data_IF_137229569685
#
_entry.id   IF_137229569685
#
_cell.length_a   1.000
_cell.length_b   1.000
_cell.length_c   1.000
_cell.angle_alpha   90.00
_cell.angle_beta   90.00
_cell.angle_gamma   90.00
#
_symmetry.space_group_name_H-M   'P 1'
#
loop_
_entity.id
_entity.type
_entity.pdbx_description
1 polymer ?
#
# COMPACT_ATOMS: atom_id res chain seq x y z
N UNK A 1 16.38 -43.06 42.71
CA UNK A 1 15.45 -42.39 42.50
C UNK A 1 15.11 -41.44 42.06
N UNK A 2 14.99 -40.09 43.20
CA UNK A 2 14.20 -38.85 43.40
C UNK A 2 15.59 -38.08 42.62
N UNK A 3 16.50 -37.74 41.89
CA UNK A 3 17.49 -37.32 41.19
C UNK A 3 16.43 -37.51 39.40
N UNK A 4 16.26 -38.13 38.97
CA UNK A 4 15.80 -38.01 37.57
C UNK A 4 14.60 -37.65 37.52
N UNK A 5 13.74 -37.74 38.53
CA UNK A 5 12.74 -36.78 38.48
C UNK A 5 12.63 -35.07 38.68
N UNK A 6 13.57 -34.71 39.06
CA UNK A 6 13.76 -33.07 39.57
C UNK A 6 14.35 -32.65 38.30
N UNK A 7 15.64 -33.86 37.59
CA UNK A 7 16.02 -33.03 36.02
C UNK A 7 14.86 -32.93 34.63
N UNK A 8 13.91 -33.93 35.01
CA UNK A 8 13.40 -33.77 33.98
C UNK A 8 12.20 -32.39 33.93
N UNK A 9 12.29 -32.19 35.49
CA UNK A 9 11.12 -31.21 35.41
C UNK A 9 11.18 -29.89 35.16
N UNK A 10 12.77 -30.06 35.53
CA UNK A 10 13.88 -28.41 34.79
C UNK A 10 13.88 -28.41 33.52
N UNK A 11 14.01 -29.71 33.33
CA UNK A 11 14.18 -29.41 31.58
C UNK A 11 12.84 -29.17 30.65
N UNK A 12 11.78 -29.39 31.48
CA UNK A 12 10.31 -29.13 30.61
C UNK A 12 9.93 -27.67 30.98
N UNK A 13 10.34 -27.17 32.08
CA UNK A 13 10.00 -25.58 32.23
C UNK A 13 10.95 -24.84 31.27
N UNK A 14 12.37 -25.02 31.43
CA UNK A 14 13.17 -24.32 30.31
C UNK A 14 12.59 -24.81 29.21
N UNK A 15 12.55 -25.94 28.66
CA UNK A 15 11.76 -26.42 27.33
C UNK A 15 10.51 -25.11 26.82
N UNK A 16 9.67 -25.29 28.05
CA UNK A 16 8.40 -24.42 27.95
C UNK A 16 8.56 -23.00 27.94
N UNK A 17 9.54 -22.18 28.59
CA UNK A 17 10.16 -20.69 28.69
C UNK A 17 10.85 -20.63 27.50
N UNK A 18 11.86 -21.11 26.58
CA UNK A 18 11.92 -20.98 25.50
C UNK A 18 10.95 -20.94 24.74
N UNK A 19 10.11 -21.62 24.55
CA UNK A 19 8.89 -21.69 23.50
C UNK A 19 8.29 -20.92 23.64
N UNK A 20 7.81 -20.10 24.69
CA UNK A 20 7.11 -18.65 25.05
C UNK A 20 7.83 -17.57 24.47
N UNK A 21 9.30 -17.85 24.51
CA UNK A 21 9.87 -16.21 24.22
C UNK A 21 9.66 -16.75 22.80
N UNK A 22 10.20 -17.63 21.91
CA UNK A 22 10.05 -17.81 20.63
C UNK A 22 8.99 -17.96 20.33
N UNK A 23 7.70 -17.63 20.62
CA UNK A 23 6.57 -17.41 19.80
C UNK A 23 6.08 -15.85 20.17
N UNK A 24 6.45 -15.38 21.09
CA UNK A 24 6.07 -13.34 21.44
C UNK A 24 7.24 -12.97 20.39
N UNK A 25 8.93 -13.29 20.13
CA UNK A 25 9.41 -13.17 19.15
C UNK A 25 8.83 -13.10 17.70
N UNK A 26 8.05 -14.03 17.40
CA UNK A 26 7.44 -14.39 16.08
C UNK A 26 6.20 -13.42 15.97
N UNK A 27 5.11 -13.06 17.06
CA UNK A 27 4.36 -12.00 17.28
C UNK A 27 4.85 -10.86 16.54
N UNK A 28 5.63 -10.36 17.43
CA UNK A 28 5.98 -8.70 17.16
C UNK A 28 6.91 -8.57 16.18
N UNK A 29 6.92 -9.39 15.09
CA UNK A 29 7.90 -9.25 13.71
C UNK A 29 6.25 -9.53 12.79
N UNK A 30 5.21 -9.41 13.47
CA UNK A 30 4.42 -9.16 12.08
C UNK A 30 3.50 -8.24 11.94
N UNK A 31 3.84 -6.92 13.14
CA UNK A 31 2.97 -5.95 13.10
C UNK A 31 3.74 -4.61 12.57
N UNK A 32 4.44 -4.77 11.35
CA UNK A 32 4.69 -3.72 10.53
C UNK A 32 3.53 -3.09 9.93
N UNK A 33 2.63 -2.89 11.02
CA UNK A 33 1.52 -1.79 10.86
C UNK A 33 2.37 -0.43 9.86
N UNK A 34 1.88 -0.39 8.45
CA UNK A 34 2.13 1.11 7.96
C UNK A 34 2.45 2.38 9.17
N UNK A 35 3.58 2.90 8.74
CA UNK A 35 3.96 3.64 9.70
C UNK A 35 3.30 5.42 8.84
N UNK A 36 1.74 5.67 9.07
CA UNK A 36 1.50 6.96 8.67
C UNK A 36 2.09 7.56 9.59
N UNK A 37 2.58 8.61 9.26
CA UNK A 37 3.13 10.16 10.05
C UNK A 37 2.23 11.43 9.57
N UNK A 38 2.02 11.73 10.96
CA UNK A 38 1.46 13.25 9.94
C UNK A 38 2.71 14.49 10.01
N UNK A 39 2.82 15.20 8.99
CA UNK A 39 4.29 15.80 9.18
C UNK A 39 3.32 16.87 8.07
N UNK A 40 4.52 18.16 8.86
CA UNK A 40 3.90 19.13 7.80
C UNK A 40 3.96 19.21 6.04
N UNK A 41 2.87 19.85 5.82
CA UNK A 41 2.97 20.29 4.50
C UNK A 41 2.01 21.81 4.44
N UNK A 42 2.47 22.32 3.94
CA UNK A 42 1.50 23.29 3.12
C UNK A 42 1.53 24.00 1.85
N UNK A 43 0.84 25.02 1.38
CA UNK A 43 0.75 25.15 0.17
C UNK A 43 -0.43 24.69 -0.66
N UNK A 44 -1.14 23.63 0.00
CA UNK A 44 -2.12 22.58 -0.14
C UNK A 44 -3.55 23.37 0.24
N UNK A 45 -4.89 22.95 -0.62
CA UNK A 45 -5.74 22.84 0.30
C UNK A 45 -6.60 21.57 1.14
N UNK A 46 -7.05 22.08 1.97
CA UNK A 46 -7.31 21.00 2.80
C UNK A 46 -8.73 19.58 2.16
N UNK A 47 -8.33 18.43 2.28
CA UNK A 47 -8.84 17.05 1.43
C UNK A 47 -8.22 16.71 0.36
N UNK A 48 -6.88 18.03 -0.58
CA UNK A 48 -6.23 17.25 -1.17
C UNK A 48 -5.34 16.57 -1.29
N UNK A 49 -4.86 15.17 -2.26
CA UNK A 49 -4.39 14.48 -2.04
C UNK A 49 -3.12 14.99 -2.81
N UNK A 50 -1.30 15.09 -2.37
CA UNK A 50 -0.51 15.24 -3.16
C UNK A 50 0.30 13.84 -2.65
N UNK A 51 0.65 14.03 -4.23
CA UNK A 51 1.42 13.05 -4.79
C UNK A 51 2.88 13.32 -4.98
N UNK A 52 4.24 13.14 -4.36
CA UNK A 52 5.41 13.41 -4.53
C UNK A 52 6.04 12.29 -5.10
N UNK A 53 6.46 12.17 -6.32
CA UNK A 53 6.77 11.14 -7.47
C UNK A 53 8.63 11.11 -6.95
N UNK A 54 9.21 12.04 -6.60
CA UNK A 54 10.49 12.03 -6.19
C UNK A 54 10.82 11.36 -5.24
N UNK A 55 9.87 11.42 -3.74
CA UNK A 55 9.85 11.11 -2.93
C UNK A 55 9.23 9.69 -2.32
N UNK A 56 8.52 9.38 -3.61
CA UNK A 56 7.86 8.14 -3.80
C UNK A 56 6.93 8.15 -2.40
N UNK A 57 6.07 9.07 -1.91
CA UNK A 57 5.68 9.68 -0.73
C UNK A 57 3.71 9.96 -1.76
N UNK A 58 2.32 9.87 -0.59
CA UNK A 58 1.40 10.20 -1.04
C UNK A 58 1.26 11.24 0.36
N UNK A 59 0.99 12.06 0.12
CA UNK A 59 0.18 13.02 1.32
C UNK A 59 -1.18 13.62 1.17
N UNK A 60 -2.10 12.99 2.46
CA UNK A 60 -3.46 13.73 2.12
C UNK A 60 -3.28 15.19 3.19
N UNK A 61 -3.59 16.16 2.83
CA UNK A 61 -3.87 17.02 3.25
C UNK A 61 -5.08 17.49 4.39
N UNK A 62 -4.55 17.28 5.47
CA UNK A 62 -5.71 17.65 6.82
C UNK A 62 -6.09 19.08 7.06
N UNK A 63 -5.20 19.85 7.07
CA UNK A 63 -5.28 21.03 7.30
C UNK A 63 -4.66 21.97 6.26
N UNK A 64 -4.33 23.62 6.56
CA UNK A 64 -3.33 23.69 5.83
C UNK A 64 -1.67 23.98 5.81
N UNK A 65 -1.33 23.01 6.97
CA UNK A 65 -0.18 22.61 7.77
C UNK A 65 0.68 21.48 7.51
N UNK A 66 -0.48 20.57 7.55
CA UNK A 66 -0.42 19.21 8.39
C UNK A 66 -1.15 18.24 7.13
N UNK A 67 -0.56 17.11 7.16
CA UNK A 67 -1.06 16.00 5.80
C UNK A 67 -0.25 14.55 6.33
N UNK A 68 -1.43 13.43 6.42
CA UNK A 68 -1.07 12.03 6.60
C UNK A 68 -0.08 11.69 5.61
N UNK A 69 0.91 11.09 5.72
CA UNK A 69 2.01 11.21 4.69
C UNK A 69 2.16 9.49 4.92
N UNK A 70 2.03 8.92 3.29
CA UNK A 70 1.94 7.07 2.93
C UNK A 70 2.95 6.72 1.84
N UNK A 71 3.73 5.88 2.20
CA UNK A 71 4.91 5.29 1.10
C UNK A 71 3.73 4.73 0.23
N UNK A 72 4.36 5.12 -1.11
CA UNK A 72 3.83 4.73 -2.11
C UNK A 72 4.85 4.19 -3.23
N UNK A 73 4.24 3.37 -4.44
CA UNK A 73 5.20 2.98 -5.58
C UNK A 73 4.22 4.06 -6.76
N UNK A 74 5.35 4.01 -7.21
CA UNK A 74 4.91 5.49 -8.66
C UNK A 74 5.70 5.14 -9.94
N UNK A 75 5.53 5.60 -10.83
CA UNK A 75 6.06 5.31 -12.23
C UNK A 75 7.64 4.78 -12.09
N UNK A 76 7.97 3.84 -13.17
CA UNK A 76 8.97 3.78 -13.31
C UNK A 76 9.53 5.23 -14.38
N UNK A 77 10.94 4.60 -14.79
CA UNK A 77 11.38 5.98 -15.47
C UNK A 77 11.07 5.77 -17.20
N UNK A 78 10.72 6.96 -17.54
CA UNK A 78 9.22 7.40 -18.52
C UNK A 78 8.32 6.70 -18.68
N UNK A 79 7.78 6.62 -17.51
CA UNK A 79 6.14 6.27 -17.26
C UNK A 79 5.59 6.86 -16.33
N UNK A 80 6.90 8.38 -15.98
CA UNK A 80 6.30 9.16 -14.80
C UNK A 80 5.75 10.90 -15.14
N UNK A 81 4.50 10.89 -14.72
CA UNK A 81 3.83 11.90 -14.84
C UNK A 81 3.45 13.03 -14.06
N UNK A 82 2.86 14.18 -14.03
CA UNK A 82 2.41 14.90 -13.27
C UNK A 82 1.67 16.03 -14.14
N UNK A 83 1.33 16.93 -12.51
CA UNK A 83 0.35 17.92 -12.63
C UNK A 83 -1.35 17.38 -12.24
N UNK A 84 -2.92 18.28 -12.42
CA UNK A 84 -3.76 17.84 -11.32
C UNK A 84 -4.90 17.12 -12.17
N UNK A 85 -5.20 16.54 -11.17
CA UNK A 85 -6.39 15.29 -11.48
C UNK A 85 -7.34 15.39 -10.16
N UNK A 86 -8.16 14.15 -10.33
CA UNK A 86 -9.12 14.11 -9.51
C UNK A 86 -9.54 12.66 -9.12
N UNK A 87 -10.23 12.45 -8.24
CA UNK A 87 -10.43 10.66 -8.17
C UNK A 87 -12.10 10.81 -9.15
N UNK A 88 -12.34 9.75 -10.06
CA UNK A 88 -13.16 9.90 -11.01
C UNK A 88 -14.24 9.02 -10.91
N UNK A 89 -13.20 7.77 -9.71
CA UNK A 89 -14.25 6.35 -9.44
C UNK A 89 -13.68 5.56 -8.00
N UNK A 90 -14.43 4.98 -7.09
CA UNK A 90 -13.92 4.27 -5.98
C UNK A 90 -14.87 3.26 -6.11
N UNK A 91 -13.33 1.81 -5.82
CA UNK A 91 -13.78 0.36 -6.48
C UNK A 91 -13.69 -0.59 -5.31
N UNK A 92 -14.17 -1.49 -4.72
CA UNK A 92 -13.84 -2.15 -3.45
C UNK A 92 -13.64 -3.46 -4.47
N UNK A 93 -12.39 -4.47 -4.19
CA UNK A 93 -11.90 -5.24 -5.31
C UNK A 93 -11.73 -5.37 -6.70
N UNK A 94 -12.11 -4.29 -6.90
CA UNK A 94 -11.62 -4.39 -8.65
C UNK A 94 -11.22 -5.33 -9.47
N UNK A 95 -11.82 -6.15 -10.32
CA UNK A 95 -11.25 -6.27 -11.75
C UNK A 95 -9.97 -5.49 -12.10
N UNK A 96 -9.44 -6.51 -12.39
CA UNK A 96 -7.93 -6.02 -13.57
C UNK A 96 -8.35 -6.37 -14.62
N UNK A 97 -8.33 -5.66 -15.81
CA UNK A 97 -7.62 -6.07 -17.16
C UNK A 97 -6.34 -5.36 -17.28
N UNK A 98 -5.37 -6.34 -17.53
CA UNK A 98 -4.03 -5.30 -17.99
C UNK A 98 -4.15 -4.36 -19.54
N UNK A 99 -3.70 -3.47 -19.14
CA UNK A 99 -3.88 -1.96 -20.30
C UNK A 99 -2.96 -2.59 -21.21
N UNK A 100 -3.18 -2.41 -22.51
CA UNK A 100 -2.31 -2.86 -23.86
C UNK A 100 -1.06 -2.78 -23.49
N UNK A 101 -0.14 -1.98 -23.80
CA UNK A 101 1.23 -1.82 -22.96
C UNK A 101 1.57 -2.88 -21.93
N UNK A 102 1.30 -2.97 -20.88
CA UNK A 102 1.12 -4.09 -20.07
C UNK A 102 1.25 -5.85 -20.81
N UNK A 103 0.18 -5.40 -21.78
CA UNK A 103 -0.42 -6.91 -22.54
C UNK A 103 0.64 -7.14 -23.25
N UNK A 104 1.29 -6.03 -24.13
CA UNK A 104 2.65 -6.36 -25.12
C UNK A 104 3.92 -6.94 -24.42
N UNK A 105 4.09 -6.23 -22.85
CA UNK A 105 5.11 -6.61 -21.87
C UNK A 105 5.16 -8.04 -21.46
N UNK A 106 4.14 -8.56 -21.64
CA UNK A 106 3.66 -9.95 -20.46
C UNK A 106 2.42 -10.42 -21.47
N UNK A 107 2.67 -11.36 -22.72
CA UNK A 107 0.97 -11.84 -23.59
C UNK A 107 0.27 -12.82 -22.74
N UNK A 108 1.48 -13.52 -22.00
CA UNK A 108 0.59 -14.58 -21.08
C UNK A 108 -0.33 -14.08 -19.84
N UNK A 109 -0.66 -13.14 -19.82
CA UNK A 109 -1.76 -12.51 -18.79
C UNK A 109 -2.98 -12.45 -19.24
N UNK A 110 -3.89 -13.11 -18.91
CA UNK A 110 -5.68 -13.42 -18.67
C UNK A 110 -5.97 -11.86 -19.18
N UNK A 111 -7.01 -12.27 -19.55
CA UNK A 111 -7.84 -10.61 -20.31
C UNK A 111 -8.56 -9.96 -19.49
N UNK A 112 -8.52 -10.68 -18.06
CA UNK A 112 -9.18 -10.17 -16.91
C UNK A 112 -8.41 -11.07 -15.78
N UNK A 113 -8.21 -10.35 -14.82
CA UNK A 113 -8.16 -10.97 -13.24
C UNK A 113 -8.95 -10.28 -12.22
N UNK A 114 -9.83 -11.47 -11.55
CA UNK A 114 -10.99 -11.47 -11.21
C UNK A 114 -10.67 -10.16 -10.01
N UNK A 115 -11.78 -9.57 -9.12
CA UNK A 115 -11.62 -8.58 -8.19
C UNK A 115 -11.07 -9.91 -6.78
N UNK A 116 -9.96 -9.22 -6.23
CA UNK A 116 -9.53 -9.88 -4.79
C UNK A 116 -9.29 -11.40 -5.07
N UNK A 117 -8.63 -11.78 -6.28
CA UNK A 117 -8.01 -12.68 -6.42
C UNK A 117 -6.54 -12.68 -6.00
N UNK A 118 -5.46 -13.66 -5.39
CA UNK A 118 -4.47 -13.30 -4.78
C UNK A 118 -3.32 -12.84 -6.03
N UNK A 119 -3.24 -12.80 -7.16
CA UNK A 119 -2.80 -12.31 -8.40
C UNK A 119 -3.21 -11.10 -8.88
N UNK A 120 -3.95 -10.47 -8.30
CA UNK A 120 -4.75 -9.18 -8.49
C UNK A 120 -3.97 -8.42 -8.45
N UNK A 121 -2.90 -7.37 -9.02
CA UNK A 121 -2.24 -6.52 -8.62
C UNK A 121 -3.31 -5.14 -8.21
N UNK A 122 -4.54 -5.28 -8.39
CA UNK A 122 -5.25 -3.69 -8.04
C UNK A 122 -5.15 -3.91 -6.04
N UNK A 123 -4.56 -5.15 -5.84
CA UNK A 123 -5.41 -5.00 -4.28
C UNK A 123 -6.50 -5.12 -3.75
N UNK A 124 -7.06 -4.42 -2.63
CA UNK A 124 -8.62 -5.08 -1.98
C UNK A 124 -9.12 -3.22 -2.58
N UNK A 125 -8.43 -2.20 -2.83
CA UNK A 125 -8.80 -0.73 -3.52
C UNK A 125 -8.42 -0.18 -4.33
N UNK A 126 -8.95 0.38 -5.37
CA UNK A 126 -8.68 1.28 -6.10
C UNK A 126 -9.38 2.36 -5.88
N UNK A 127 -9.11 3.35 -6.27
CA UNK A 127 -9.27 5.15 -7.09
C UNK A 127 -9.20 5.20 -8.23
N UNK A 128 -9.82 5.55 -9.40
CA UNK A 128 -9.38 6.25 -10.73
C UNK A 128 -9.43 7.59 -10.94
N UNK A 129 -8.46 8.02 -11.69
CA UNK A 129 -7.82 9.65 -11.62
C UNK A 129 -8.90 10.10 -12.84
N UNK A 130 -8.85 11.29 -13.34
CA UNK A 130 -9.23 11.95 -14.38
C UNK A 130 -10.44 11.03 -15.33
N UNK A 131 -9.45 10.23 -16.61
CA UNK A 131 -10.12 9.84 -17.41
C UNK A 131 -10.10 7.95 -17.36
N UNK A 132 -9.38 7.74 -16.48
CA UNK A 132 -9.44 6.47 -15.93
C UNK A 132 -7.91 5.69 -16.26
N UNK A 133 -6.96 6.48 -16.78
CA UNK A 133 -5.98 5.82 -17.19
C UNK A 133 -5.46 5.78 -16.25
N UNK A 134 -4.84 6.59 -14.80
CA UNK A 134 -4.64 6.21 -13.88
C UNK A 134 -5.29 6.04 -12.87
N UNK A 135 -4.92 5.43 -11.60
CA UNK A 135 -4.90 4.90 -10.53
C UNK A 135 -4.16 5.08 -9.28
N UNK A 136 -5.34 5.26 -7.96
CA UNK A 136 -4.45 5.28 -7.04
C UNK A 136 -4.99 3.65 -6.07
N UNK A 137 -3.92 2.90 -5.63
CA UNK A 137 -4.60 0.97 -5.25
C UNK A 137 -3.75 0.32 -4.24
N UNK A 138 -4.30 -0.72 -3.96
CA UNK A 138 -3.81 -1.17 -3.71
C UNK A 138 -2.48 -2.22 -3.94
N UNK A 139 -2.40 -3.16 -3.55
CA UNK A 139 -1.21 -3.98 -4.07
C UNK A 139 -1.38 -5.68 -3.89
N UNK A 140 -0.65 -6.51 -4.46
CA UNK A 140 -0.55 -8.00 -4.28
C UNK A 140 0.96 -7.84 -4.23
N UNK A 141 1.41 -6.86 -4.48
CA UNK A 141 3.22 -7.20 -4.04
C UNK A 141 3.16 -5.83 -3.44
N UNK A 142 3.40 -6.23 -1.87
CA UNK A 142 3.79 -5.27 -0.70
C UNK A 142 5.24 -4.67 -1.11
N UNK A 143 5.95 -5.35 -1.37
CA UNK A 143 7.46 -4.77 -1.53
C UNK A 143 8.03 -3.75 -2.91
N UNK A 144 7.13 -3.64 -3.46
CA UNK A 144 7.27 -2.50 -4.82
C UNK A 144 6.52 -0.98 -3.73
N UNK A 145 6.25 -0.53 -2.86
CA UNK A 145 5.98 0.24 -2.38
C UNK A 145 7.13 1.13 -1.94
N UNK A 146 7.16 2.25 -2.25
CA UNK A 146 8.72 3.00 -1.94
C UNK A 146 9.31 2.92 -3.37
N UNK A 147 8.86 2.58 -4.23
CA UNK A 147 10.06 2.00 -5.57
C UNK A 147 9.15 2.85 -7.30
N UNK A 148 10.54 3.04 -7.88
CA UNK A 148 9.29 3.09 -9.31
C UNK A 148 9.52 2.17 -10.09
N UNK A 149 8.19 1.78 -10.28
CA UNK A 149 7.42 0.31 -10.76
C UNK A 149 6.70 0.20 -11.16
N UNK A 150 5.67 1.20 -11.72
CA UNK A 150 4.67 1.22 -12.44
C UNK A 150 4.42 2.05 -13.55
N UNK A 151 3.44 1.61 -14.22
CA UNK A 151 3.36 2.44 -15.33
C UNK A 151 2.38 3.52 -15.51
N UNK A 152 2.27 4.08 -14.39
CA UNK A 152 2.23 5.72 -14.24
C UNK A 152 1.11 5.49 -12.77
N UNK A 153 0.47 4.21 -12.54
CA UNK A 153 -0.71 4.05 -11.37
C UNK A 153 0.53 4.46 -9.93
N UNK A 154 -0.19 4.81 -8.65
CA UNK A 154 0.18 5.19 -7.35
C UNK A 154 0.00 4.09 -6.78
N UNK A 155 0.87 3.37 -6.04
CA UNK A 155 0.85 1.53 -5.64
C UNK A 155 1.05 2.16 -4.16
N UNK A 156 0.17 1.46 -3.14
CA UNK A 156 0.33 1.64 -1.66
C UNK A 156 -0.28 0.46 -1.48
N UNK A 157 0.13 0.33 0.11
CA UNK A 157 -0.30 -1.10 1.09
C UNK A 157 -1.38 -1.14 1.06
N UNK A 158 -2.28 -2.53 1.19
CA UNK A 158 -3.44 -2.66 1.03
C UNK A 158 -4.66 -1.99 2.50
N UNK A 159 -3.41 -1.69 3.64
CA UNK A 159 -3.70 -1.23 4.74
C UNK A 159 -3.92 0.32 4.48
N UNK A 160 -2.60 1.04 4.05
CA UNK A 160 -3.01 2.52 3.52
C UNK A 160 -3.96 2.73 2.67
N UNK A 161 -4.16 2.17 1.80
CA UNK A 161 -4.85 2.90 0.88
C UNK A 161 -6.79 2.38 1.59
N UNK A 162 -6.64 1.30 2.17
CA UNK A 162 -8.17 1.42 2.73
C UNK A 162 -8.22 2.64 3.87
N UNK A 163 -7.53 2.80 4.21
CA UNK A 163 -7.69 4.42 5.46
C UNK A 163 -7.87 5.48 4.25
N UNK A 164 -7.21 5.58 3.23
CA UNK A 164 -7.20 7.33 2.26
C UNK A 164 -8.21 7.27 1.63
N UNK A 165 -9.08 5.57 1.24
CA UNK A 165 -10.56 5.36 0.82
C UNK A 165 -11.52 5.98 1.39
N UNK A 166 -11.66 5.85 2.84
CA UNK A 166 -12.35 5.93 3.75
C UNK A 166 -12.38 7.29 3.81
N UNK A 167 -11.57 8.23 3.57
CA UNK A 167 -11.63 10.01 3.55
C UNK A 167 -11.45 10.51 3.01
N UNK A 168 -11.89 10.33 1.37
CA UNK A 168 -12.10 10.86 0.07
C UNK A 168 -13.04 10.16 -0.36
N UNK A 169 -13.62 11.14 -1.41
CA UNK A 169 -14.99 10.96 -2.40
C UNK A 169 -14.16 11.32 -3.69
N UNK A 170 -15.45 10.54 -4.81
CA UNK A 170 -15.45 11.13 -6.09
C UNK A 170 -15.69 12.62 -5.98
N UNK A 171 -14.11 13.08 -7.23
CA UNK A 171 -14.15 15.03 -6.96
C UNK A 171 -13.20 15.13 -6.14
N UNK A 172 -12.72 14.51 -5.20
CA UNK A 172 -11.26 14.79 -4.47
C UNK A 172 -10.31 15.26 -5.17
N UNK A 173 -9.76 16.78 -5.17
CA UNK A 173 -8.61 16.74 -6.14
C UNK A 173 -6.98 15.95 -5.58
N UNK A 174 -6.37 15.99 -6.53
CA UNK A 174 -5.11 15.01 -6.63
C UNK A 174 -3.85 15.52 -7.64
N UNK A 175 -2.94 15.76 -7.11
CA UNK A 175 -2.10 16.63 -7.21
C UNK A 175 -0.75 15.69 -7.50
N UNK A 176 -0.28 15.57 -8.64
CA UNK A 176 0.85 15.00 -8.93
C UNK A 176 2.06 15.76 -9.03
N UNK A 177 3.40 16.01 -8.28
CA UNK A 177 4.72 16.62 -8.34
C UNK A 177 5.68 15.42 -8.63
N UNK A 178 6.57 15.70 -9.32
CA UNK A 178 7.98 14.88 -9.70
C UNK A 178 8.98 15.67 -8.56
#
# INVERSE_FOLDING_TARGET
>A
MRGAREMSLVLRRTALFVFIVVMWAFVVAAARASTRDIVPLSGFAPGTIVVKTSERKLYFVLDGRKALRFPVGVGKAGQEWSGASRISGKYVRPAWSPPDDIRRENPHLPKVIPGGAPNNPMGQFAMTLGDGTYAIHGTNRPQTVGRFVSHGCIRMYNADIRELYSMVGVGTPVIVER
#
